data_IF_519170896788
#
_entry.id   IF_519170896788
#
_cell.length_a   1.000
_cell.length_b   1.000
_cell.length_c   1.000
_cell.angle_alpha   90.00
_cell.angle_beta   90.00
_cell.angle_gamma   90.00
#
_symmetry.space_group_name_H-M   'P 1'
#
loop_
_entity.id
_entity.type
_entity.pdbx_description
1 polymer ?
#
# COMPACT_ATOMS: atom_id res chain seq x y z
N UNK A 1 7.27 -23.21 4.81
CA UNK A 1 6.30 -23.14 4.51
C UNK A 1 5.08 -22.42 5.24
N UNK A 2 4.93 -21.88 4.39
CA UNK A 2 3.61 -20.47 5.08
C UNK A 2 2.46 -21.27 5.30
N UNK A 3 2.18 -21.60 6.58
CA UNK A 3 1.23 -22.16 7.05
C UNK A 3 -0.23 -20.90 6.93
N UNK A 4 -0.66 -19.96 5.95
CA UNK A 4 -1.92 -19.16 6.45
C UNK A 4 -3.00 -19.98 6.58
N UNK A 5 -3.19 -20.10 7.46
CA UNK A 5 -4.69 -21.34 7.95
C UNK A 5 -6.18 -20.73 8.38
N UNK A 6 -7.31 -20.01 7.35
CA UNK A 6 -8.24 -19.46 7.57
C UNK A 6 -8.85 -20.41 7.93
N UNK A 7 -9.06 -20.44 9.20
CA UNK A 7 -10.47 -20.99 9.78
C UNK A 7 -11.72 -20.85 9.63
N UNK A 8 -12.16 -19.84 8.86
CA UNK A 8 -13.54 -19.33 7.90
C UNK A 8 -13.58 -18.41 6.67
N UNK A 9 -14.29 -18.79 5.96
CA UNK A 9 -14.16 -18.37 4.47
C UNK A 9 -14.61 -16.85 4.61
N UNK A 10 -14.08 -16.29 3.88
CA UNK A 10 -14.09 -14.32 4.15
C UNK A 10 -15.13 -14.29 3.32
N UNK A 11 -15.82 -14.97 2.07
CA UNK A 11 -16.80 -14.98 1.21
C UNK A 11 -18.14 -15.04 2.05
N UNK A 12 -18.14 -15.97 2.52
CA UNK A 12 -19.70 -16.59 3.52
C UNK A 12 -19.53 -16.83 4.87
N UNK A 13 -18.33 -16.69 5.79
CA UNK A 13 -18.26 -17.20 6.95
C UNK A 13 -18.13 -18.49 7.32
N UNK A 14 -18.34 -20.05 6.55
CA UNK A 14 -18.39 -21.22 6.61
C UNK A 14 -17.25 -21.07 7.33
N UNK A 15 -16.89 -22.44 8.82
CA UNK A 15 -15.82 -22.94 8.86
C UNK A 15 -15.12 -23.79 7.57
N UNK A 16 -13.42 -23.64 7.63
CA UNK A 16 -12.51 -23.89 6.71
C UNK A 16 -11.69 -24.64 7.36
N UNK A 17 -11.41 -25.99 6.58
CA UNK A 17 -9.73 -26.76 7.30
C UNK A 17 -8.81 -25.92 6.60
N UNK A 18 -8.08 -26.08 7.45
CA UNK A 18 -6.38 -25.67 6.91
C UNK A 18 -6.17 -25.72 5.42
N UNK A 19 -6.38 -26.77 4.69
CA UNK A 19 -5.95 -27.39 4.05
C UNK A 19 -6.95 -27.06 2.57
N UNK A 20 -8.47 -26.81 2.86
CA UNK A 20 -9.26 -26.65 1.64
C UNK A 20 -9.01 -25.05 0.90
N UNK A 21 -8.46 -25.81 -0.33
CA UNK A 21 -8.50 -24.79 -1.24
C UNK A 21 -9.51 -23.89 -1.36
N UNK A 22 -10.66 -24.68 -1.51
CA UNK A 22 -11.64 -24.12 -2.35
C UNK A 22 -13.15 -24.00 -1.09
N UNK A 23 -13.97 -23.26 -0.85
CA UNK A 23 -14.86 -23.44 0.02
C UNK A 23 -15.82 -24.27 -0.17
N UNK A 24 -16.18 -25.39 1.00
CA UNK A 24 -16.99 -26.39 0.12
C UNK A 24 -18.84 -26.18 0.17
N UNK A 25 -18.91 -24.67 1.07
CA UNK A 25 -20.01 -24.15 1.05
C UNK A 25 -20.46 -23.28 -0.16
N UNK A 26 -19.85 -22.36 -0.36
CA UNK A 26 -19.64 -21.00 -1.63
C UNK A 26 -19.12 -21.72 -2.34
N UNK A 27 -17.99 -22.60 -2.97
CA UNK A 27 -17.75 -22.93 -4.31
C UNK A 27 -16.60 -22.14 -4.28
N UNK A 28 -16.31 -21.02 -3.70
CA UNK A 28 -14.99 -20.05 -3.91
C UNK A 28 -14.21 -20.43 -3.34
N UNK A 29 -12.67 -20.45 -3.94
CA UNK A 29 -11.35 -20.35 -4.13
C UNK A 29 -10.82 -19.43 -3.06
N UNK A 30 -10.38 -20.25 -2.05
CA UNK A 30 -9.45 -18.90 -1.29
C UNK A 30 -8.30 -18.48 -1.99
N UNK A 31 -8.37 -17.60 -1.39
CA UNK A 31 -6.57 -16.91 -1.43
C UNK A 31 -5.75 -17.29 -1.15
N UNK A 32 -5.14 -18.05 -1.83
CA UNK A 32 -3.77 -18.71 -1.27
C UNK A 32 -2.64 -17.84 -1.43
N UNK A 33 -2.30 -16.97 -0.74
CA UNK A 33 -1.00 -15.81 -0.56
C UNK A 33 -0.52 -16.36 -1.64
N UNK A 34 -0.60 -15.24 -2.84
CA UNK A 34 0.31 -14.70 -3.78
C UNK A 34 0.25 -13.42 -3.32
N UNK A 35 1.86 -13.73 -2.49
CA UNK A 35 1.92 -12.20 -2.11
C UNK A 35 1.60 -11.29 -2.07
N UNK A 36 1.49 -10.50 -1.10
CA UNK A 36 0.28 -9.33 -0.94
C UNK A 36 1.05 -8.48 -2.28
N UNK A 37 0.31 -8.69 -3.61
CA UNK A 37 0.45 -8.20 -4.90
C UNK A 37 0.55 -6.39 -4.92
N UNK A 38 1.46 -5.97 -4.53
CA UNK A 38 1.08 -4.19 -3.33
C UNK A 38 0.30 -3.60 -4.46
N UNK A 39 -0.77 -3.94 -3.76
CA UNK A 39 -1.93 -3.02 -3.97
C UNK A 39 -1.37 -1.77 -3.40
N UNK A 40 -0.28 -0.84 -4.40
CA UNK A 40 -0.03 0.13 -4.27
C UNK A 40 -1.59 0.96 -3.89
N UNK A 41 -2.55 0.76 -2.96
CA UNK A 41 -3.57 1.82 -3.02
C UNK A 41 -2.28 3.07 -2.07
N UNK A 42 -2.37 4.17 -2.99
CA UNK A 42 -1.72 4.64 -2.71
C UNK A 42 -1.76 5.63 -1.38
N UNK A 43 -1.96 5.48 -0.38
CA UNK A 43 -2.38 5.80 0.82
C UNK A 43 -1.56 6.83 1.84
N UNK A 44 -0.54 6.98 0.95
CA UNK A 44 0.60 8.41 1.43
C UNK A 44 0.36 9.14 0.83
N UNK A 45 0.05 10.02 2.30
CA UNK A 45 -0.67 11.52 2.52
C UNK A 45 0.08 12.16 2.16
N UNK A 46 1.67 11.87 1.53
CA UNK A 46 2.70 12.68 0.86
C UNK A 46 2.11 12.56 -0.44
N UNK A 47 1.47 12.28 -1.42
CA UNK A 47 0.67 12.04 -2.41
C UNK A 47 -0.87 12.34 -2.62
N UNK A 48 -0.90 13.21 -1.65
CA UNK A 48 -2.28 14.05 -1.33
C UNK A 48 -2.42 15.68 -2.30
N UNK A 49 -3.28 15.57 -3.42
CA UNK A 49 -2.77 16.82 -4.13
C UNK A 49 -2.78 18.05 -3.21
N UNK A 50 -2.81 18.27 -2.17
CA UNK A 50 -2.98 19.51 -1.39
C UNK A 50 -2.19 19.07 -0.21
N UNK A 51 -1.41 18.27 -0.26
CA UNK A 51 -0.35 18.07 0.71
C UNK A 51 0.24 19.21 1.76
N UNK A 52 -0.04 20.16 2.62
CA UNK A 52 0.72 21.28 3.29
C UNK A 52 2.04 21.13 2.89
N UNK A 53 2.66 20.05 3.86
CA UNK A 53 3.67 19.79 4.39
C UNK A 53 4.31 19.81 2.80
N UNK A 54 4.22 19.13 1.68
CA UNK A 54 4.83 19.10 0.27
C UNK A 54 5.02 20.33 -0.27
N UNK A 55 3.92 21.32 -0.26
CA UNK A 55 4.48 22.36 -0.71
C UNK A 55 4.98 23.54 0.04
N UNK A 56 5.03 23.32 1.20
CA UNK A 56 6.21 23.65 2.23
C UNK A 56 7.44 23.69 1.89
N UNK A 57 7.76 22.40 1.83
CA UNK A 57 8.94 21.98 1.37
C UNK A 57 9.55 22.38 -0.28
N UNK A 58 8.86 22.66 -1.00
CA UNK A 58 8.78 22.85 -2.02
C UNK A 58 9.70 24.24 -2.36
N UNK A 59 8.65 24.86 -1.61
CA UNK A 59 9.39 26.48 -1.29
C UNK A 59 10.36 26.88 -0.46
N UNK A 60 10.93 25.79 0.17
CA UNK A 60 12.21 25.94 0.99
C UNK A 60 13.37 25.49 -0.22
N UNK A 61 13.40 24.36 -0.88
CA UNK A 61 14.01 24.01 -1.78
C UNK A 61 13.82 25.17 -2.89
N UNK A 62 13.31 26.00 -3.17
CA UNK A 62 13.58 26.81 -4.61
C UNK A 62 14.16 28.23 -3.73
N UNK A 63 13.83 28.25 -2.83
CA UNK A 63 14.46 29.66 -1.90
C UNK A 63 16.08 29.25 -1.78
N UNK A 64 16.34 27.72 -1.60
CA UNK A 64 17.79 27.38 -1.47
C UNK A 64 18.52 27.11 -2.50
N UNK A 65 17.83 26.76 -3.82
CA UNK A 65 18.52 26.43 -5.20
C UNK A 65 18.77 27.97 -5.89
N UNK A 66 18.06 29.33 -5.39
CA UNK A 66 17.99 30.31 -5.66
C UNK A 66 19.52 31.38 -4.95
N UNK A 67 19.47 30.93 -3.67
CA UNK A 67 20.56 30.96 -2.70
C UNK A 67 21.87 30.62 -3.78
N UNK A 68 21.74 29.66 -3.61
CA UNK A 68 23.16 28.68 -4.28
C UNK A 68 23.20 29.01 -5.44
N UNK A 69 21.97 29.42 -6.96
CA UNK A 69 22.89 30.42 -7.74
C UNK A 69 23.24 31.70 -7.86
N UNK A 70 22.79 32.67 -6.99
CA UNK A 70 23.41 33.98 -7.05
C UNK A 70 24.40 33.79 -6.14
N UNK A 71 24.80 33.10 -5.24
CA UNK A 71 26.57 32.87 -4.93
C UNK A 71 27.35 32.04 -5.73
N UNK A 72 27.13 31.32 -6.42
CA UNK A 72 27.83 31.27 -8.00
C UNK A 72 27.94 31.66 -9.37
N UNK A 73 26.96 32.90 -9.15
CA UNK A 73 27.45 34.48 -9.82
C UNK A 73 27.76 35.49 -9.32
N UNK A 74 28.16 35.54 -8.16
CA UNK A 74 29.12 36.36 -7.20
C UNK A 74 30.75 35.56 -7.42
#
# INVERSE_FOLDING_TARGET
MAEQKFSFCPYCGAKLKPDDVVCPNCGKKLPQNDEPKSNKVWTGLSRLFGNPYKEGMSRYQAEKKEAAKNKKKK
#
